data_IF_566678319273
#
_entry.id   IF_566678319273
#
_cell.length_a   1.000
_cell.length_b   1.000
_cell.length_c   1.000
_cell.angle_alpha   90.00
_cell.angle_beta   90.00
_cell.angle_gamma   90.00
#
_symmetry.space_group_name_H-M   'P 1'
#
loop_
_entity.id
_entity.type
_entity.pdbx_description
1 polymer ?
#
# COMPACT_ATOMS: atom_id res chain seq x y z
N UNK A 1 5.55 18.32 -4.88
CA UNK A 1 6.01 17.58 -3.77
C UNK A 1 5.01 17.47 -2.24
N UNK A 2 4.48 16.36 -2.17
CA UNK A 2 3.61 15.69 -1.25
C UNK A 2 4.41 15.29 0.06
N UNK A 3 4.74 15.90 1.12
CA UNK A 3 5.51 15.18 2.09
C UNK A 3 4.49 14.50 2.76
N UNK A 4 4.83 12.83 3.43
CA UNK A 4 3.41 11.74 3.36
C UNK A 4 3.46 11.91 4.88
N UNK A 5 2.01 12.89 5.19
CA UNK A 5 1.53 13.30 6.64
C UNK A 5 0.39 12.45 7.09
N UNK A 6 -0.50 12.28 6.63
CA UNK A 6 -1.80 11.46 6.64
C UNK A 6 -2.09 10.07 6.28
N UNK A 7 -1.63 9.04 7.16
CA UNK A 7 -1.10 7.76 6.73
C UNK A 7 -2.22 6.96 7.49
N UNK A 8 -2.43 5.84 7.09
CA UNK A 8 -3.10 4.01 8.12
C UNK A 8 -2.33 3.08 7.90
N UNK A 9 -2.32 2.75 9.30
CA UNK A 9 -1.46 1.37 8.96
C UNK A 9 -2.81 0.25 8.84
N UNK A 10 -2.25 -0.79 8.40
CA UNK A 10 -2.31 -2.20 8.09
C UNK A 10 -1.60 -3.30 8.36
N UNK A 11 -2.62 -3.90 9.12
CA UNK A 11 -1.61 -5.01 9.73
C UNK A 11 -2.22 -6.30 9.44
N UNK A 12 -1.53 -7.56 8.70
CA UNK A 12 -2.05 -8.91 8.46
C UNK A 12 -1.35 -9.72 10.05
N UNK A 13 -2.29 -10.39 10.77
CA UNK A 13 -1.80 -11.10 12.32
C UNK A 13 -2.33 -12.41 12.00
N UNK A 14 -1.75 -13.07 12.67
CA UNK A 14 -2.40 -15.06 12.83
C UNK A 14 -3.45 -14.22 14.16
N UNK A 15 -4.13 -15.03 14.24
CA UNK A 15 -4.88 -15.15 15.84
C UNK A 15 -4.48 -15.55 16.78
N UNK A 16 -2.75 -16.31 16.43
CA UNK A 16 -2.14 -16.64 17.77
C UNK A 16 -1.24 -14.99 18.41
N UNK A 17 -1.09 -14.63 17.44
CA UNK A 17 -0.12 -13.43 17.76
C UNK A 17 -0.85 -12.28 18.79
N UNK A 18 -0.48 -12.30 19.63
CA UNK A 18 -1.35 -11.24 20.82
C UNK A 18 -0.38 -9.85 20.75
N UNK A 19 0.61 -9.64 20.18
CA UNK A 19 1.53 -8.41 20.45
C UNK A 19 1.05 -7.45 18.79
N UNK A 20 0.17 -7.85 18.01
CA UNK A 20 -0.13 -6.91 17.11
C UNK A 20 0.19 -5.55 17.37
N UNK A 21 -0.90 -5.66 18.41
CA UNK A 21 -1.11 -3.82 19.01
C UNK A 21 0.18 -3.53 19.27
N UNK A 22 1.16 -3.64 19.89
CA UNK A 22 2.32 -3.36 20.14
C UNK A 22 3.21 -3.31 19.17
N UNK A 23 3.28 -4.25 18.31
CA UNK A 23 3.96 -4.07 16.72
C UNK A 23 3.45 -2.67 16.03
N UNK A 24 2.09 -2.47 16.02
CA UNK A 24 1.36 -1.49 14.95
C UNK A 24 1.95 0.04 16.04
N UNK A 25 2.08 -0.09 17.27
CA UNK A 25 2.17 1.45 18.07
C UNK A 25 3.84 1.56 17.96
N UNK A 26 4.46 0.41 17.84
CA UNK A 26 6.00 0.81 17.06
C UNK A 26 6.32 1.70 16.05
N UNK A 27 5.23 1.18 15.08
CA UNK A 27 4.80 1.65 13.41
C UNK A 27 4.43 2.99 13.62
N UNK A 28 3.13 3.41 14.40
CA UNK A 28 3.24 4.43 14.77
C UNK A 28 3.69 5.69 15.08
N UNK A 29 4.67 5.26 16.21
CA UNK A 29 5.76 5.84 16.50
C UNK A 29 6.55 6.49 16.22
N UNK A 30 6.64 5.41 14.48
CA UNK A 30 7.96 5.68 13.87
C UNK A 30 7.42 6.48 12.59
N UNK A 31 6.04 6.66 12.49
CA UNK A 31 5.38 7.57 11.69
C UNK A 31 5.18 8.88 12.07
N UNK A 32 5.08 9.01 13.41
CA UNK A 32 4.81 10.22 14.16
C UNK A 32 6.57 10.80 14.25
N UNK A 33 7.63 9.92 14.51
CA UNK A 33 8.75 10.21 14.75
C UNK A 33 9.24 11.11 13.33
N UNK A 34 8.43 10.70 11.90
CA UNK A 34 8.95 11.21 10.64
C UNK A 34 7.91 12.22 10.27
N UNK A 35 7.28 12.73 11.28
CA UNK A 35 6.68 14.02 11.10
C UNK A 35 4.95 13.69 10.32
N UNK A 36 4.75 12.59 10.58
CA UNK A 36 3.18 12.02 9.94
C UNK A 36 2.40 11.69 11.31
N UNK A 37 1.44 11.52 11.01
CA UNK A 37 -0.05 11.06 11.82
C UNK A 37 -0.51 9.61 10.86
N UNK A 38 -0.96 8.67 12.28
CA UNK A 38 -1.68 8.05 12.03
C UNK A 38 -3.25 8.28 12.06
N UNK A 39 -3.86 8.38 10.68
CA UNK A 39 -5.11 8.47 11.14
C UNK A 39 -6.17 7.41 10.71
N UNK A 40 -5.76 5.79 11.10
CA UNK A 40 -6.73 4.73 11.19
C UNK A 40 -5.48 3.36 11.07
N UNK A 41 -6.33 2.66 11.94
CA UNK A 41 -5.85 1.29 11.72
C UNK A 41 -6.81 0.08 11.58
N UNK A 42 -5.77 -0.87 10.65
CA UNK A 42 -7.08 -1.89 10.00
C UNK A 42 -5.93 -3.15 10.34
N UNK A 43 -7.21 -4.00 11.00
CA UNK A 43 -6.38 -5.27 11.81
C UNK A 43 -6.62 -6.44 10.95
N UNK A 44 -6.03 -7.33 9.94
CA UNK A 44 -7.40 -8.49 10.06
C UNK A 44 -6.25 -9.85 10.68
N UNK A 45 -7.50 -10.22 11.24
CA UNK A 45 -6.65 -11.85 11.91
C UNK A 45 -7.18 -12.92 10.76
N UNK A 46 -6.71 -13.84 10.98
CA UNK A 46 -6.51 -15.40 10.10
C UNK A 46 -6.45 -15.79 11.53
N UNK A 47 -7.79 -17.44 10.60
CA UNK A 47 -7.76 -18.22 12.18
C UNK A 47 -9.12 -17.89 12.73
N UNK A 48 -9.95 -17.25 12.81
CA UNK A 48 -11.46 -16.61 13.51
C UNK A 48 -12.71 -17.46 13.35
N UNK A 49 -12.46 -17.92 11.68
CA UNK A 49 -13.66 -18.71 11.58
C UNK A 49 -12.98 -20.57 10.93
N UNK A 50 -13.88 -21.45 11.18
CA UNK A 50 -13.64 -22.77 11.16
C UNK A 50 -12.99 -23.25 9.99
N UNK A 51 -12.88 -22.29 9.06
CA UNK A 51 -12.18 -22.47 7.68
C UNK A 51 -11.13 -21.65 7.78
N UNK A 52 -10.37 -21.04 8.76
CA UNK A 52 -9.81 -20.09 8.61
C UNK A 52 -8.58 -20.84 9.77
N UNK A 53 -8.78 -21.59 11.16
CA UNK A 53 -7.82 -22.57 11.67
C UNK A 53 -6.98 -23.29 10.76
N UNK A 54 -7.40 -24.36 9.61
CA UNK A 54 -6.44 -24.94 8.77
C UNK A 54 -5.23 -23.50 8.12
N UNK A 55 -5.62 -22.52 7.98
CA UNK A 55 -4.30 -21.42 7.70
C UNK A 55 -3.83 -20.69 8.45
N UNK A 56 -3.88 -21.25 9.92
CA UNK A 56 -3.24 -20.61 10.92
C UNK A 56 -1.73 -20.87 11.02
N UNK A 57 -1.22 -21.82 10.28
CA UNK A 57 0.00 -22.08 9.96
C UNK A 57 0.06 -22.06 8.74
N UNK A 58 -0.14 -21.64 7.71
CA UNK A 58 -0.21 -21.50 5.97
C UNK A 58 0.83 -19.87 5.99
N UNK A 59 1.92 -20.20 5.08
CA UNK A 59 2.36 -18.57 4.64
C UNK A 59 1.40 -17.91 4.05
N UNK A 60 1.35 -16.45 4.92
CA UNK A 60 0.46 -15.48 3.72
C UNK A 60 0.32 -15.45 2.95
N UNK A 61 -1.04 -16.24 2.23
CA UNK A 61 -1.35 -16.38 0.94
C UNK A 61 -1.12 -15.07 0.04
N UNK A 62 -0.17 -15.55 -1.35
CA UNK A 62 0.67 -14.59 -1.70
C UNK A 62 -0.96 -13.60 -2.71
N UNK A 63 -1.76 -14.11 -2.71
CA UNK A 63 -2.94 -13.80 -3.60
C UNK A 63 -3.64 -12.57 -2.73
N UNK A 64 -3.97 -12.78 -1.84
CA UNK A 64 -5.23 -11.80 -1.36
C UNK A 64 -4.63 -11.65 0.13
N UNK A 65 -3.41 -10.64 0.67
CA UNK A 65 -2.97 -10.06 2.11
C UNK A 65 -4.72 -9.57 3.07
N UNK A 66 -5.61 -9.31 2.17
CA UNK A 66 -7.00 -8.86 2.68
C UNK A 66 -7.60 -8.88 1.46
N UNK A 67 -8.64 -9.53 2.63
CA UNK A 67 -9.88 -9.76 1.28
C UNK A 67 -10.64 -8.71 0.80
N UNK A 68 -11.22 -8.43 -0.50
CA UNK A 68 -12.25 -7.71 -0.95
C UNK A 68 -13.11 -6.39 -0.44
N UNK A 69 -13.58 -7.34 0.53
CA UNK A 69 -14.26 -5.99 1.60
C UNK A 69 -13.52 -5.12 2.04
N UNK A 70 -12.22 -5.65 3.02
CA UNK A 70 -11.75 -4.70 3.70
C UNK A 70 -10.97 -4.11 2.82
N UNK A 71 -10.71 -4.25 1.64
CA UNK A 71 -9.69 -3.51 0.70
C UNK A 71 -10.52 -2.49 0.32
N UNK A 72 -11.99 -2.35 0.19
CA UNK A 72 -12.64 -1.61 -0.18
C UNK A 72 -13.45 -0.69 1.31
N UNK A 73 -13.45 -1.15 2.41
CA UNK A 73 -13.34 -0.24 3.66
C UNK A 73 -12.12 0.01 3.84
N UNK A 74 -10.98 0.27 3.59
CA UNK A 74 -9.51 1.13 3.23
C UNK A 74 -9.55 1.96 2.52
N UNK A 75 -9.91 1.68 1.17
CA UNK A 75 -10.24 2.59 0.32
C UNK A 75 -11.08 3.67 0.47
N UNK A 76 -12.68 3.56 0.80
CA UNK A 76 -13.17 4.38 1.30
C UNK A 76 -12.83 5.78 2.40
N UNK A 77 -12.31 4.68 3.43
CA UNK A 77 -11.35 5.55 4.51
C UNK A 77 -10.40 6.48 4.29
N UNK A 78 -9.79 6.10 2.83
CA UNK A 78 -8.56 7.02 2.57
C UNK A 78 -9.12 8.05 1.73
N UNK A 79 -10.03 7.65 0.82
CA UNK A 79 -10.98 8.89 0.08
C UNK A 79 -11.72 9.74 1.24
N UNK A 80 -12.24 9.05 2.17
CA UNK A 80 -12.61 10.66 3.65
C UNK A 80 -11.82 11.15 3.86
N UNK A 81 -10.91 10.74 4.40
CA UNK A 81 -9.74 11.28 5.28
C UNK A 81 -8.34 12.04 4.60
N UNK A 82 -8.72 12.07 3.60
CA UNK A 82 -7.55 12.52 2.60
C UNK A 82 -6.09 11.99 2.91
N UNK A 83 -6.17 10.58 2.84
CA UNK A 83 -4.67 9.92 3.75
C UNK A 83 -3.85 9.97 2.29
N UNK A 84 -2.42 10.17 2.85
CA UNK A 84 -1.66 10.41 1.67
C UNK A 84 -1.15 8.86 1.11
N UNK A 85 -0.93 8.08 1.98
CA UNK A 85 -0.48 6.50 2.00
C UNK A 85 -0.89 5.66 2.91
N UNK A 86 -0.97 4.18 2.50
CA UNK A 86 -1.28 2.91 3.39
C UNK A 86 0.24 2.50 3.46
N UNK A 87 0.35 2.00 4.77
CA UNK A 87 1.79 1.82 5.63
C UNK A 87 0.79 0.07 6.32
N UNK A 88 2.00 -0.70 5.34
CA UNK A 88 1.54 -2.33 5.91
C UNK A 88 2.67 -2.47 6.36
N UNK A 89 2.48 -3.31 7.99
CA UNK A 89 3.34 -3.88 8.97
C UNK A 89 4.40 -5.14 8.49
N UNK A 90 3.63 -5.87 7.40
CA UNK A 90 3.94 -6.95 6.96
C UNK A 90 4.77 -6.44 5.41
N UNK A 91 5.80 -7.07 5.01
CA UNK A 91 6.70 -7.14 4.13
C UNK A 91 5.65 -7.41 2.54
N UNK A 92 5.74 -7.02 1.64
CA UNK A 92 5.08 -6.84 0.13
C UNK A 92 6.45 -7.06 -0.65
N UNK A 93 5.92 -8.26 -1.25
CA UNK A 93 6.27 -8.14 -3.32
C UNK A 93 6.49 -6.78 -4.03
N UNK A 94 6.91 -6.72 -4.73
CA UNK A 94 6.85 -5.47 -5.68
C UNK A 94 5.78 -5.83 -6.18
N UNK A 95 5.14 -6.63 -6.70
CA UNK A 95 4.17 -7.16 -7.45
C UNK A 95 2.42 -6.75 -6.54
N UNK A 96 2.83 -7.43 -5.21
CA UNK A 96 1.63 -7.42 -4.61
C UNK A 96 1.15 -5.53 -3.60
N UNK A 97 2.56 -4.79 -3.61
CA UNK A 97 2.42 -3.06 -3.43
C UNK A 97 2.25 -2.67 -4.53
N UNK A 98 2.49 -3.06 -6.18
CA UNK A 98 2.04 -2.36 -7.31
C UNK A 98 0.52 -2.25 -7.49
N UNK A 99 -0.10 -4.06 -7.16
CA UNK A 99 -1.23 -4.69 -6.75
C UNK A 99 -2.39 -4.02 -6.04
N UNK A 100 -2.14 -3.49 -4.68
CA UNK A 100 -2.17 -2.68 -3.92
C UNK A 100 -2.87 -1.31 -4.30
N UNK A 101 -1.71 -0.91 -4.30
CA UNK A 101 -1.56 0.86 -4.84
C UNK A 101 -2.28 0.97 -5.47
N UNK A 102 -2.58 0.30 -6.83
CA UNK A 102 -3.40 0.29 -7.85
C UNK A 102 -4.73 0.38 -7.26
N UNK A 103 -4.96 -0.81 -6.58
CA UNK A 103 -6.51 -0.72 -6.04
C UNK A 103 -7.21 0.47 -5.18
N UNK A 104 -5.99 0.31 -4.37
CA UNK A 104 -6.46 2.02 -3.28
C UNK A 104 -6.31 3.34 -3.64
N UNK A 105 -5.95 3.25 -4.76
CA UNK A 105 -5.68 4.44 -5.50
C UNK A 105 -4.45 5.12 -5.04
N UNK A 106 -3.81 4.47 -3.86
CA UNK A 106 -2.79 5.40 -2.57
C UNK A 106 -1.61 4.90 -2.97
N UNK A 107 -0.43 5.53 -2.66
CA UNK A 107 0.83 4.94 -2.40
C UNK A 107 1.21 3.89 -1.12
N UNK A 108 1.31 2.41 -1.52
CA UNK A 108 1.56 1.73 -0.26
C UNK A 108 2.79 1.32 -0.14
N UNK A 109 3.17 1.63 0.93
CA UNK A 109 4.49 1.07 2.02
C UNK A 109 4.80 0.45 3.19
N UNK A 110 6.03 -0.16 2.94
CA UNK A 110 6.41 -1.06 4.48
C UNK A 110 7.03 -0.51 5.02
N UNK A 111 7.38 -1.53 6.61
CA UNK A 111 8.14 -1.03 7.49
C UNK A 111 9.61 -0.34 7.13
N UNK A 112 9.97 -1.48 5.95
CA UNK A 112 11.24 -1.01 5.83
C UNK A 112 11.42 0.07 4.35
N UNK A 113 9.99 0.38 4.17
CA UNK A 113 10.42 2.10 3.38
C UNK A 113 10.49 3.28 4.43
N UNK A 114 9.78 3.34 5.59
CA UNK A 114 9.96 3.92 6.87
C UNK A 114 11.79 4.04 6.95
N UNK A 115 12.27 2.78 7.17
CA UNK A 115 13.56 2.77 7.73
C UNK A 115 14.66 3.20 6.61
N UNK A 116 14.38 3.91 5.19
CA UNK A 116 15.14 4.55 4.55
C UNK A 116 15.17 5.78 4.65
N UNK A 117 16.22 6.86 4.88
CA UNK A 117 16.00 8.52 5.15
C UNK A 117 15.17 9.02 4.16
N UNK A 118 14.61 10.07 4.83
CA UNK A 118 13.17 11.06 5.01
C UNK A 118 13.57 11.56 3.17
N UNK A 119 14.29 11.71 2.33
CA UNK A 119 14.98 11.76 0.78
C UNK A 119 14.19 10.51 0.12
N UNK A 120 13.79 9.39 1.05
CA UNK A 120 13.00 8.49 -0.20
C UNK A 120 11.53 7.88 -0.13
N UNK A 121 10.81 8.62 0.86
CA UNK A 121 10.00 8.60 1.53
C UNK A 121 9.10 9.98 0.03
N UNK A 122 9.62 10.70 -0.58
CA UNK A 122 9.47 11.64 -1.63
C UNK A 122 9.19 10.50 -2.66
N UNK A 123 7.64 10.77 -2.67
CA UNK A 123 6.79 9.92 -3.64
C UNK A 123 7.33 11.39 -5.57
N UNK A 124 8.20 10.26 -6.10
CA UNK A 124 7.93 11.34 -7.16
C UNK A 124 6.43 11.50 -7.70
N UNK A 125 6.14 12.70 -7.93
CA UNK A 125 4.50 12.86 -8.56
C UNK A 125 4.60 12.43 -10.36
N UNK A 126 4.07 11.54 -10.37
CA UNK A 126 4.04 11.07 -11.92
C UNK A 126 3.63 12.07 -12.44
N UNK A 127 4.46 13.20 -12.80
CA UNK A 127 3.84 14.16 -13.78
C UNK A 127 3.79 13.41 -15.32
N UNK A 128 2.99 13.76 -15.75
CA UNK A 128 2.25 12.99 -17.25
C UNK A 128 3.15 13.32 -18.48
N UNK A 129 3.92 12.31 -18.95
CA UNK A 129 4.58 12.52 -20.12
C UNK A 129 4.82 13.37 -21.23
N UNK A 130 5.60 14.11 -21.68
CA UNK A 130 5.03 15.34 -23.04
C UNK A 130 4.22 14.70 -23.67
N UNK A 131 3.23 14.93 -23.95
CA UNK A 131 2.50 14.84 -25.51
C UNK A 131 3.44 15.51 -26.59
N UNK A 132 4.51 14.34 -26.94
CA UNK A 132 5.51 15.06 -27.79
C UNK A 132 6.12 14.01 -28.60
N UNK A 133 5.57 13.60 -29.60
CA UNK A 133 6.12 12.50 -30.81
C UNK A 133 5.03 12.12 -31.70
N UNK A 134 4.99 12.30 -33.16
CA UNK A 134 6.14 12.43 -33.99
C UNK A 134 5.53 11.22 -34.53
N UNK A 135 4.27 11.18 -35.91
CA UNK A 135 3.95 10.56 -36.57
C UNK A 135 4.06 11.00 -38.04
N UNK A 136 5.75 11.27 -38.41
CA UNK A 136 6.00 10.99 -39.78
C UNK A 136 6.65 9.72 -40.11
N UNK A 137 5.59 8.89 -40.97
CA UNK A 137 5.91 7.84 -41.61
C UNK A 137 4.99 7.58 -42.79
N UNK A 138 4.39 7.35 -44.11
CA UNK A 138 5.22 6.47 -44.82
C UNK A 138 5.26 7.03 -46.35
N UNK A 139 6.31 7.38 -46.99
CA UNK A 139 5.90 7.28 -48.39
C UNK A 139 5.87 6.37 -49.41
N UNK A 140 5.19 6.68 -50.31
CA UNK A 140 5.87 6.12 -52.24
C UNK A 140 4.29 6.77 -53.14
N UNK A 141 4.92 6.79 -54.31
CA UNK A 141 5.20 6.66 -55.11
C UNK A 141 4.17 5.59 -55.76
N UNK A 142 3.84 6.55 -57.38
CA UNK A 142 2.94 5.63 -58.34
C UNK A 142 1.79 6.21 -59.16
N UNK A 143 2.18 6.97 -60.64
CA UNK A 143 2.04 6.46 -61.87
C UNK A 143 0.52 6.85 -61.43
N UNK A 144 -0.13 7.84 -62.82
CA UNK A 144 -0.70 7.74 -63.87
C UNK A 144 -0.39 8.97 -63.93
#
# INVERSE_FOLDING_TARGET
MTAIRSVVLVGLFSAKDRDYQARLDVLDARVTALGGHVLGRFVQRRGVSDGGVRLMTAPLSRRFLIGPGKLEEIATTCSSRNIDAVIFINDLSAYQRRWLSTRLGRPVLTQTDLDLPAASLIIPTRSQPPTGQGHRSRGRRGRR
#
